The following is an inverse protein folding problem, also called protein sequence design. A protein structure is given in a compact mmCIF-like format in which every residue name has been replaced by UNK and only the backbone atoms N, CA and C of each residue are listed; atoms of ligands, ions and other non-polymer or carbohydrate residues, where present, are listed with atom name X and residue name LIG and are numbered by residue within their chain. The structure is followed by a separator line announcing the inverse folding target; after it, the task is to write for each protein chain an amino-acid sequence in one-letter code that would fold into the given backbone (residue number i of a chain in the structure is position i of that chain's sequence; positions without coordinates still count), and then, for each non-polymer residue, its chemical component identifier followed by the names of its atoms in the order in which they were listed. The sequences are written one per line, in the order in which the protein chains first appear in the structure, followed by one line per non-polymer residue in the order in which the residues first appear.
data_IF_618001112986
#
_entry.id   IF_618001112986
#
_cell.length_a   1.000
_cell.length_b   1.000
_cell.length_c   1.000
_cell.angle_alpha   90.00
_cell.angle_beta   90.00
_cell.angle_gamma   90.00
#
_symmetry.space_group_name_H-M   'P 1'
#
loop_
_entity.id
_entity.type
_entity.pdbx_description
1 polymer ?
#
# COMPACT_ATOMS: atom_id res chain seq x y z
N UNK A 1 -11.10 17.48 -10.51
CA UNK A 1 -10.24 16.90 -9.40
C UNK A 1 -9.11 17.71 -8.97
N UNK A 2 -8.76 17.87 -7.06
CA UNK A 2 -8.34 18.78 -6.70
C UNK A 2 -6.35 18.35 -7.08
N UNK A 3 -5.58 19.53 -7.48
CA UNK A 3 -4.44 19.36 -7.53
C UNK A 3 -3.74 18.65 -6.94
N UNK A 4 -3.72 18.96 -5.38
CA UNK A 4 -3.38 18.02 -4.17
C UNK A 4 -3.92 16.46 -4.19
N UNK A 5 -4.67 16.29 -4.08
CA UNK A 5 -5.46 14.82 -4.51
C UNK A 5 -4.42 14.08 -5.37
N UNK A 6 -4.39 14.61 -6.78
CA UNK A 6 -3.83 14.18 -7.60
C UNK A 6 -2.21 13.81 -7.87
N UNK A 7 -2.05 14.88 -7.14
CA UNK A 7 -0.20 14.55 -6.69
C UNK A 7 0.15 14.01 -5.13
N UNK A 8 -1.24 13.73 -4.64
CA UNK A 8 -0.95 12.97 -3.56
C UNK A 8 -1.29 11.14 -3.74
N UNK A 9 -2.08 10.76 -4.55
CA UNK A 9 -2.32 9.54 -5.08
C UNK A 9 -1.13 9.21 -6.21
N UNK A 10 -0.29 10.39 -7.15
CA UNK A 10 1.32 9.80 -7.11
C UNK A 10 2.02 9.66 -6.70
N UNK A 11 2.13 9.63 -5.35
CA UNK A 11 2.90 9.65 -3.97
C UNK A 11 2.79 8.21 -4.18
N UNK A 12 1.74 7.84 -3.40
CA UNK A 12 1.33 6.65 -3.02
C UNK A 12 2.03 5.92 -4.49
N UNK A 13 1.44 5.89 -5.63
CA UNK A 13 2.05 4.84 -6.13
C UNK A 13 3.03 4.74 -6.44
N UNK A 14 4.32 5.81 -6.17
CA UNK A 14 5.19 5.96 -6.95
C UNK A 14 6.14 5.24 -5.73
N UNK A 15 5.72 5.48 -3.97
CA UNK A 15 6.59 5.06 -2.98
C UNK A 15 5.79 3.70 -2.91
N UNK A 16 4.72 2.45 -3.08
CA UNK A 16 4.08 1.35 -3.45
C UNK A 16 5.20 0.90 -4.84
N UNK A 17 5.49 1.56 -6.18
CA UNK A 17 6.53 1.45 -6.49
C UNK A 17 7.70 0.72 -5.80
N UNK A 18 8.32 1.55 -5.31
CA UNK A 18 9.41 1.52 -4.50
C UNK A 18 9.50 0.17 -3.80
N UNK A 19 8.48 0.27 -3.03
CA UNK A 19 8.08 -0.81 -2.42
C UNK A 19 8.23 -2.41 -2.58
N UNK A 20 7.72 -2.63 -4.14
CA UNK A 20 7.26 -3.57 -4.62
C UNK A 20 8.90 -4.08 -5.14
N UNK A 21 9.17 -3.15 -5.56
CA UNK A 21 10.88 -3.15 -6.14
C UNK A 21 11.31 -3.77 -5.44
N UNK A 22 11.90 -3.06 -4.53
CA UNK A 22 12.37 -4.23 -3.14
C UNK A 22 12.01 -5.26 -2.62
N UNK A 23 11.05 -5.83 -3.11
CA UNK A 23 10.55 -7.54 -2.65
C UNK A 23 11.05 -8.26 -3.97
N UNK A 24 11.75 -7.68 -5.17
CA UNK A 24 12.32 -8.60 -5.95
C UNK A 24 14.01 -8.30 -5.74
N UNK A 25 14.71 -9.23 -5.22
CA UNK A 25 14.76 -10.67 -6.08
C UNK A 25 15.16 -11.87 -4.90
N UNK A 26 14.85 -12.13 -3.70
CA UNK A 26 14.95 -13.58 -2.82
C UNK A 26 13.50 -14.19 -2.20
N UNK A 27 12.30 -13.35 -2.48
CA UNK A 27 11.51 -14.32 -1.59
C UNK A 27 9.63 -14.65 -2.57
N UNK A 28 10.26 -14.58 -3.75
CA UNK A 28 9.20 -15.11 -4.72
C UNK A 28 8.61 -16.25 -3.94
N UNK A 29 9.15 -17.23 -3.64
CA UNK A 29 8.56 -18.51 -3.30
C UNK A 29 8.08 -18.27 -1.84
N UNK A 30 8.40 -17.46 -0.83
CA UNK A 30 7.45 -17.26 0.56
C UNK A 30 6.51 -16.47 0.22
N UNK A 31 5.61 -17.13 0.26
CA UNK A 31 4.12 -17.00 0.57
C UNK A 31 3.89 -16.21 1.30
N UNK A 32 4.58 -14.49 1.73
CA UNK A 32 3.82 -13.87 2.50
C UNK A 32 2.63 -12.89 1.38
N UNK A 33 1.93 -14.09 0.71
CA UNK A 33 0.26 -13.79 0.08
C UNK A 33 -0.40 -12.40 0.28
N UNK A 34 -0.62 -12.38 1.56
CA UNK A 34 -1.46 -11.34 2.10
C UNK A 34 -0.63 -10.01 1.99
N UNK A 35 0.72 -10.00 2.22
CA UNK A 35 1.47 -8.56 1.84
C UNK A 35 1.13 -8.10 0.91
N UNK A 36 1.70 -9.02 -0.16
CA UNK A 36 1.80 -8.96 -1.64
C UNK A 36 0.37 -8.66 -2.26
N UNK A 37 -0.74 -8.93 -1.87
CA UNK A 37 -1.88 -8.80 -2.32
C UNK A 37 -2.25 -7.54 -1.95
N UNK A 38 -2.21 -7.21 -0.71
CA UNK A 38 -2.84 -5.82 -0.49
C UNK A 38 -2.08 -4.76 -1.11
N UNK A 39 -0.88 -4.70 -1.08
CA UNK A 39 -0.23 -3.57 -1.69
C UNK A 39 -0.14 -3.31 -3.20
N UNK A 40 -0.63 -4.68 -4.04
CA UNK A 40 -0.59 -4.79 -5.42
C UNK A 40 -2.40 -4.28 -5.73
N UNK A 41 -3.28 -4.62 -4.74
CA UNK A 41 -4.68 -3.56 -4.94
C UNK A 41 -4.36 -2.50 -4.91
N UNK A 42 -3.93 -2.11 -3.59
CA UNK A 42 -3.97 -0.44 -3.58
C UNK A 42 -3.17 0.32 -4.29
N UNK A 43 -1.56 -0.71 -5.19
CA UNK A 43 -0.97 0.00 -6.41
C UNK A 43 -1.55 -0.07 -7.37
N UNK A 44 -2.83 -1.10 -7.56
CA UNK A 44 -3.44 -0.95 -9.06
C UNK A 44 -4.66 -0.20 -8.76
N UNK A 45 -5.29 -0.08 -7.81
CA UNK A 45 -6.47 0.96 -8.17
C UNK A 45 -5.84 2.91 -7.91
N UNK A 46 -4.97 2.78 -7.04
CA UNK A 46 -4.41 4.16 -6.89
C UNK A 46 -3.76 4.50 -8.48
N UNK A 47 -3.22 3.38 -9.16
CA UNK A 47 -2.77 3.63 -10.63
C UNK A 47 -3.66 3.86 -11.57
N UNK A 48 -5.12 3.30 -11.08
CA UNK A 48 -6.23 3.31 -11.82
C UNK A 48 -6.88 5.27 -11.97
N UNK A 49 -6.86 5.54 -10.49
CA UNK A 49 -7.22 6.49 -10.09
C UNK A 49 -6.45 7.98 -10.61
N UNK A 50 -4.81 7.71 -10.95
CA UNK A 50 -4.29 8.44 -11.38
C UNK A 50 -4.30 8.57 -12.74
N UNK A 51 -4.48 7.43 -13.64
CA UNK A 51 -4.52 7.42 -15.29
C UNK A 51 -5.89 8.28 -15.55
N UNK A 52 -7.01 7.68 -14.69
CA UNK A 52 -8.51 8.26 -15.13
C UNK A 52 -9.13 9.28 -14.74
N UNK A 53 -8.15 10.31 -14.03
CA UNK A 53 -7.57 11.50 -13.21
C UNK A 53 -9.37 12.19 -13.57
N UNK A 54 -10.46 11.58 -13.20
CA UNK A 54 -11.65 12.16 -12.90
C UNK A 54 -12.18 12.15 -11.79
N UNK A 55 -13.21 13.08 -11.05
CA UNK A 55 -13.99 12.63 -9.75
C UNK A 55 -14.61 11.15 -9.50
N UNK A 56 -14.44 10.58 -8.56
CA UNK A 56 -14.91 9.42 -7.97
C UNK A 56 -16.38 9.54 -7.99
N UNK A 57 -16.76 8.24 -8.79
CA UNK A 57 -18.44 8.10 -8.44
C UNK A 57 -18.47 6.80 -7.44
N UNK A 58 -19.74 6.52 -7.05
CA UNK A 58 -20.21 5.74 -6.09
C UNK A 58 -19.51 4.01 -5.97
N UNK A 59 -19.36 3.56 -7.57
CA UNK A 59 -18.24 2.79 -7.76
C UNK A 59 -16.74 2.78 -7.29
N UNK A 60 -16.30 3.53 -7.66
CA UNK A 60 -14.65 4.08 -7.03
C UNK A 60 -14.78 3.88 -5.59
N UNK A 61 -15.74 4.50 -5.36
CA UNK A 61 -15.97 5.06 -3.54
C UNK A 61 -15.69 4.00 -2.90
N UNK A 62 -16.69 2.85 -3.25
CA UNK A 62 -17.22 1.46 -3.10
C UNK A 62 -15.60 0.71 -2.67
N UNK A 63 -14.66 0.96 -4.01
CA UNK A 63 -13.57 -0.09 -4.17
C UNK A 63 -12.47 0.52 -3.50
N UNK A 64 -12.57 1.46 -3.31
CA UNK A 64 -11.77 2.80 -1.97
C UNK A 64 -12.05 2.44 -0.81
N UNK A 65 -13.56 2.31 -0.81
CA UNK A 65 -13.40 1.69 1.20
C UNK A 65 -12.96 0.46 1.31
N UNK A 66 -12.77 -0.43 -0.01
CA UNK A 66 -12.57 -1.80 0.28
C UNK A 66 -11.15 -2.42 0.39
N UNK A 67 -10.42 -1.06 -0.55
CA UNK A 67 -9.16 -1.04 -0.52
C UNK A 67 -8.29 -0.65 0.97
N UNK A 68 -9.13 0.58 1.16
CA UNK A 68 -8.66 1.03 2.60
C UNK A 68 -8.63 0.14 3.64
N UNK A 69 -9.92 -0.58 3.50
CA UNK A 69 -10.62 -1.35 4.41
C UNK A 69 -9.06 -2.95 4.88
N UNK A 70 -8.56 -3.23 3.68
CA UNK A 70 -7.38 -4.59 3.31
C UNK A 70 -5.99 -3.79 3.96
N UNK A 71 -6.11 -3.20 3.52
CA UNK A 71 -4.80 -2.47 3.80
C UNK A 71 -4.49 -1.94 5.15
N UNK A 72 -5.36 -1.53 5.84
CA UNK A 72 -5.49 -1.13 7.28
C UNK A 72 -5.74 -2.47 8.35
N UNK A 73 -6.24 -3.46 7.72
CA UNK A 73 -6.42 -4.75 8.46
C UNK A 73 -5.03 -5.40 8.50
N UNK A 74 -3.97 -5.02 7.22
CA UNK A 74 -2.74 -5.66 6.81
C UNK A 74 -1.43 -4.84 7.65
N UNK A 75 -1.94 -3.66 8.19
CA UNK A 75 -1.21 -2.51 8.95
C UNK A 75 -1.55 -3.03 10.40
N UNK A 76 -2.39 -3.27 10.44
CA UNK A 76 -2.59 -3.89 11.98
C UNK A 76 -2.21 -4.88 12.26
N UNK A 77 -2.13 -6.27 11.28
CA UNK A 77 -1.47 -7.20 11.43
C UNK A 77 -0.33 -7.39 11.55
N UNK A 78 0.37 -6.32 10.76
CA UNK A 78 1.64 -6.62 11.02
C UNK A 78 2.40 -5.49 11.82
N UNK A 79 1.79 -4.43 12.53
CA UNK A 79 1.89 -3.79 13.72
C UNK A 79 1.75 -4.69 14.98
N UNK A 80 1.03 -5.17 15.12
CA UNK A 80 0.54 -6.29 15.96
C UNK A 80 1.07 -7.62 16.18
N UNK A 81 1.05 -7.96 15.30
CA UNK A 81 1.76 -9.76 15.50
C UNK A 81 2.69 -10.05 14.98
N UNK A 82 3.46 -9.35 13.91
CA UNK A 82 4.59 -9.20 13.27
C UNK A 82 5.95 -8.72 13.79
N UNK A 83 5.78 -7.28 13.68
CA UNK A 83 6.58 -6.39 14.42
C UNK A 83 6.94 -6.72 15.40
N UNK A 84 6.18 -7.17 16.70
CA UNK A 84 7.75 -7.97 17.75
C UNK A 84 8.27 -9.11 17.41
N UNK A 85 7.71 -9.70 16.36
CA UNK A 85 8.48 -10.93 15.97
C UNK A 85 9.72 -10.38 14.80
N UNK A 86 9.48 -9.29 14.41
CA UNK A 86 11.07 -8.38 13.72
C UNK A 86 12.07 -8.39 14.26
N UNK A 87 13.32 -8.61 13.85
CA UNK A 87 14.74 -7.95 14.11
C UNK A 87 14.46 -6.05 13.55
N UNK A 88 15.48 -5.47 14.58
CA UNK A 88 15.56 -4.18 14.63
C UNK A 88 16.15 -4.04 13.29
N UNK A 89 16.63 -4.49 12.52
CA UNK A 89 18.11 -4.62 11.42
C UNK A 89 16.40 -4.83 10.08
N UNK A 90 15.47 -5.89 10.37
CA UNK A 90 14.47 -5.65 9.51
C UNK A 90 13.11 -4.76 9.50
N UNK A 91 12.88 -4.52 10.33
CA UNK A 91 11.92 -3.24 10.67
C UNK A 91 12.36 -1.83 10.13
N UNK A 92 13.70 -1.64 10.19
CA UNK A 92 14.09 -0.84 8.88
C UNK A 92 14.54 -1.08 7.95
N UNK A 93 14.23 -1.97 6.90
CA UNK A 93 14.44 -2.04 6.24
C UNK A 93 13.38 -1.37 5.01
N UNK A 94 13.80 -0.67 4.22
CA UNK A 94 13.22 0.18 3.46
C UNK A 94 11.82 -0.44 3.10
N UNK A 95 11.79 -1.51 2.82
CA UNK A 95 10.75 -2.47 1.71
C UNK A 95 9.50 -2.56 3.06
N UNK A 96 9.89 -2.48 4.32
CA UNK A 96 8.83 -2.83 5.34
C UNK A 96 8.47 -1.67 5.92
N UNK A 97 9.36 -0.68 5.78
CA UNK A 97 8.64 1.31 6.29
C UNK A 97 7.63 1.24 5.24
N UNK A 98 8.26 1.14 3.90
CA UNK A 98 7.51 2.09 2.51
C UNK A 98 5.75 0.88 2.46
N UNK A 99 6.35 -0.23 2.91
CA UNK A 99 5.07 -1.19 2.54
C UNK A 99 4.06 -1.65 3.74
N UNK A 100 4.66 -1.58 5.05
CA UNK A 100 3.91 -1.90 6.17
C UNK A 100 3.53 -0.34 7.01
N UNK A 101 3.99 0.43 6.61
CA UNK A 101 3.88 1.94 7.90
C UNK A 101 3.56 2.74 6.40
N UNK A 102 4.39 3.37 5.88
CA UNK A 102 4.42 4.60 4.90
C UNK A 102 2.66 4.66 3.76
N UNK A 103 3.08 3.58 3.04
CA UNK A 103 1.87 3.50 2.03
C UNK A 103 0.08 2.56 3.06
N UNK A 104 0.31 2.12 3.78
CA UNK A 104 -0.86 2.11 4.42
C UNK A 104 -1.55 3.60 5.27
N UNK A 105 -0.52 4.21 6.23
CA UNK A 105 -1.02 5.08 6.73
C UNK A 105 -1.90 6.12 5.58
N UNK A 106 -1.08 6.14 4.31
CA UNK A 106 -1.06 7.70 3.63
C UNK A 106 -2.45 6.60 2.93
N UNK A 107 -2.90 5.54 2.53
CA UNK A 107 -3.82 5.04 1.68
C UNK A 107 -5.65 5.35 3.20
N UNK A 108 -5.41 5.11 4.26
CA UNK A 108 -5.83 5.62 5.53
C UNK A 108 -6.33 6.63 5.32
N UNK A 109 -5.46 7.72 5.41
CA UNK A 109 -5.75 9.11 5.55
C UNK A 109 -6.44 9.60 3.73
N UNK A 110 -6.20 9.30 3.38
CA UNK A 110 -6.86 9.59 1.83
C UNK A 110 -8.48 9.59 1.89
#
# INVERSE_FOLDING_TARGET
MNIKEYLYRWIVVLLGLIGLEALFPSDFYHFRFYIYLSNFVVMYFYGYLVINNKPLWNFELRIMTGVTVAITLNFVIDNLLLLPQQTTHQIFQIRNLVMHEIVPLMVILD
#
